data_IF_852045692315
#
_entry.id   IF_852045692315
#
_cell.length_a   1.000
_cell.length_b   1.000
_cell.length_c   1.000
_cell.angle_alpha   90.00
_cell.angle_beta   90.00
_cell.angle_gamma   90.00
#
_symmetry.space_group_name_H-M   'P 1'
#
loop_
_entity.id
_entity.type
_entity.pdbx_description
1 polymer ?
#
# COMPACT_ATOMS: atom_id res chain seq x y z
N UNK A 1 12.54 12.45 -15.57
CA UNK A 1 11.62 11.52 -14.95
C UNK A 1 10.95 11.97 -14.23
N UNK A 2 9.27 11.96 -14.09
CA UNK A 2 8.79 12.38 -12.96
C UNK A 2 8.70 11.27 -12.15
N UNK A 3 8.53 11.81 -10.69
CA UNK A 3 9.22 11.06 -9.16
C UNK A 3 7.67 9.95 -9.08
N UNK A 4 7.68 8.80 -9.06
CA UNK A 4 6.80 8.00 -8.73
C UNK A 4 6.03 7.96 -7.04
N UNK A 5 4.44 7.75 -6.98
CA UNK A 5 4.11 7.76 -5.65
C UNK A 5 4.80 7.31 -4.69
N UNK A 6 5.41 6.16 -5.28
CA UNK A 6 6.20 5.00 -4.68
C UNK A 6 7.51 6.09 -4.30
N UNK A 7 8.16 5.94 -4.95
CA UNK A 7 9.38 6.86 -4.79
C UNK A 7 9.03 8.37 -3.68
N UNK A 8 8.27 8.87 -3.77
CA UNK A 8 7.84 10.21 -2.96
C UNK A 8 7.49 9.29 -1.24
N UNK A 9 6.60 8.38 -1.13
CA UNK A 9 6.54 7.80 0.13
C UNK A 9 8.08 7.14 0.33
N UNK A 10 8.80 6.46 -0.36
CA UNK A 10 10.43 6.30 0.17
C UNK A 10 10.74 7.13 1.04
N UNK A 11 10.61 8.58 -0.02
CA UNK A 11 11.76 9.47 0.37
C UNK A 11 11.17 10.17 1.14
N UNK A 12 10.04 10.52 1.57
CA UNK A 12 8.89 10.75 2.74
C UNK A 12 9.67 10.14 4.12
N UNK A 13 9.52 8.69 4.28
CA UNK A 13 10.13 7.75 5.51
C UNK A 13 11.18 8.13 5.68
N UNK A 14 12.38 8.16 4.76
CA UNK A 14 13.51 8.12 5.12
C UNK A 14 13.78 9.87 5.94
N UNK A 15 12.78 10.75 5.32
CA UNK A 15 12.76 12.03 6.03
C UNK A 15 14.01 13.04 5.58
N UNK A 16 14.49 13.35 6.76
CA UNK A 16 15.82 14.56 6.53
C UNK A 16 16.96 13.47 6.46
N UNK A 17 17.07 12.49 6.07
CA UNK A 17 18.39 11.28 6.29
C UNK A 17 18.17 10.67 4.50
N UNK A 18 17.28 11.31 3.64
CA UNK A 18 17.07 10.79 2.11
C UNK A 18 18.52 11.16 1.99
N UNK A 19 18.57 12.33 1.46
CA UNK A 19 19.98 13.06 1.06
C UNK A 19 21.35 11.54 0.81
N UNK A 20 20.97 11.92 2.12
CA UNK A 20 22.56 10.40 2.78
C UNK A 20 22.65 9.16 2.53
N UNK A 21 21.00 8.70 2.21
CA UNK A 21 20.77 7.12 1.80
C UNK A 21 20.80 6.85 0.64
N UNK A 22 19.80 8.02 -0.43
CA UNK A 22 19.06 7.41 -1.85
C UNK A 22 19.67 7.00 -2.67
N UNK A 23 21.34 6.99 -2.39
CA UNK A 23 22.25 5.83 -3.52
C UNK A 23 22.52 4.78 -3.03
N UNK A 24 21.61 4.06 -1.85
CA UNK A 24 21.49 3.32 -1.11
C UNK A 24 20.59 2.29 -0.48
N UNK A 25 19.37 3.26 -1.10
CA UNK A 25 17.80 2.69 -0.90
C UNK A 25 17.73 2.12 -2.14
N UNK A 26 17.37 0.87 -2.29
CA UNK A 26 16.47 0.09 -3.89
C UNK A 26 15.23 0.31 -3.78
N UNK A 27 14.39 0.03 -5.09
CA UNK A 27 13.01 0.41 -5.19
C UNK A 27 11.67 0.04 -4.26
N UNK A 28 12.10 -0.70 -3.35
CA UNK A 28 10.72 -1.21 -2.62
C UNK A 28 11.60 -0.24 -0.93
N UNK A 29 12.59 0.00 -1.03
CA UNK A 29 12.61 1.37 0.03
C UNK A 29 13.98 0.54 0.88
N UNK A 30 14.32 -0.83 0.94
CA UNK A 30 15.58 -1.42 1.25
C UNK A 30 16.73 -0.71 1.43
N UNK A 31 17.57 -0.11 2.58
CA UNK A 31 18.69 0.63 2.53
C UNK A 31 19.55 -0.77 2.78
N UNK A 32 20.78 -0.70 2.43
CA UNK A 32 21.93 -1.35 2.60
C UNK A 32 22.64 -0.93 3.90
N UNK A 33 23.08 -2.07 4.90
CA UNK A 33 23.03 -1.41 6.02
C UNK A 33 24.86 -1.18 6.55
N UNK A 34 25.65 -1.74 5.26
CA UNK A 34 26.88 -1.33 5.53
C UNK A 34 27.40 0.13 4.65
N UNK A 35 26.29 1.08 4.73
CA UNK A 35 26.88 1.95 3.69
C UNK A 35 26.45 3.55 4.65
N UNK A 36 26.36 3.35 6.18
CA UNK A 36 27.13 4.72 7.14
C UNK A 36 25.59 5.44 7.55
N UNK A 37 24.68 4.91 7.18
CA UNK A 37 23.29 5.04 8.91
C UNK A 37 23.02 4.04 9.08
N UNK A 38 23.21 3.55 10.56
CA UNK A 38 22.64 2.90 11.42
C UNK A 38 20.83 2.96 11.51
N UNK A 39 20.64 1.87 11.65
CA UNK A 39 19.26 1.81 11.46
C UNK A 39 18.65 2.45 12.96
N UNK A 40 19.79 2.79 13.88
CA UNK A 40 19.99 3.36 15.34
C UNK A 40 18.93 5.12 15.23
N UNK A 41 19.25 5.49 14.16
CA UNK A 41 18.62 6.92 13.71
C UNK A 41 17.10 6.84 13.56
N UNK A 42 16.48 5.62 13.43
CA UNK A 42 15.23 4.90 12.93
C UNK A 42 14.81 4.27 14.15
N UNK A 43 13.60 5.36 14.71
CA UNK A 43 12.55 4.13 16.05
C UNK A 43 12.23 3.00 15.46
N UNK A 44 11.49 3.19 14.48
CA UNK A 44 10.64 1.72 14.19
C UNK A 44 11.09 1.51 12.35
N UNK A 45 12.12 0.34 12.86
CA UNK A 45 13.14 -0.10 11.27
C UNK A 45 12.25 -1.94 11.52
N UNK A 46 11.81 -1.95 9.74
CA UNK A 46 11.90 -3.49 9.74
C UNK A 46 13.50 -3.44 8.83
N UNK A 47 13.89 -4.80 9.54
CA UNK A 47 15.33 -5.30 9.04
C UNK A 47 15.29 -6.74 8.75
N UNK A 48 16.01 -7.27 7.33
CA UNK A 48 16.03 -8.40 6.50
C UNK A 48 17.73 -8.50 5.94
N UNK A 49 18.72 -9.71 6.98
CA UNK A 49 19.56 -9.79 6.53
C UNK A 49 20.76 -8.29 7.08
N UNK A 50 21.52 -8.54 5.78
CA UNK A 50 22.22 -7.12 5.74
C UNK A 50 21.29 -5.66 5.15
N UNK A 51 20.09 -5.57 5.23
CA UNK A 51 19.51 -4.34 4.48
C UNK A 51 18.31 -4.17 5.79
N UNK A 52 17.70 -3.13 5.97
CA UNK A 52 17.06 -1.90 6.40
C UNK A 52 15.98 -1.21 5.83
N UNK A 53 14.86 -1.15 6.13
CA UNK A 53 14.00 0.18 6.01
C UNK A 53 12.89 0.48 7.17
N UNK A 54 12.49 1.86 6.79
CA UNK A 54 11.61 2.44 8.01
C UNK A 54 9.89 1.74 7.57
N UNK A 55 9.68 1.29 8.80
CA UNK A 55 9.04 0.18 9.38
C UNK A 55 7.44 1.01 8.58
N UNK A 56 7.14 1.98 8.44
CA UNK A 56 6.06 2.44 7.34
C UNK A 56 6.38 2.22 5.97
N UNK A 57 7.31 1.73 5.69
CA UNK A 57 7.08 1.48 4.10
C UNK A 57 7.01 -0.23 4.02
N UNK A 58 6.34 -0.55 5.02
CA UNK A 58 6.11 -2.48 5.44
C UNK A 58 5.13 -2.24 4.31
N UNK A 59 5.11 -3.23 2.99
CA UNK A 59 4.38 -4.15 2.38
C UNK A 59 4.44 -2.56 0.84
N UNK A 60 5.20 -1.80 0.79
CA UNK A 60 5.15 -0.74 -0.46
C UNK A 60 5.38 -1.73 -1.82
N UNK A 61 6.11 -3.11 -1.42
CA UNK A 61 6.36 -3.89 -2.66
C UNK A 61 4.97 -4.83 -3.38
N UNK A 62 4.06 -4.44 -2.90
CA UNK A 62 3.03 -4.83 -2.78
C UNK A 62 2.13 -3.84 -2.56
N UNK A 63 1.88 -2.91 -2.83
CA UNK A 63 1.16 -1.15 -2.45
C UNK A 63 0.78 -1.47 -1.60
N UNK A 64 0.86 -1.62 -0.30
CA UNK A 64 -0.04 -2.21 1.01
C UNK A 64 -1.24 -2.78 0.95
N UNK A 65 -1.00 -4.30 -0.26
CA UNK A 65 -2.43 -4.99 -0.07
C UNK A 65 -3.30 -4.47 -1.31
N UNK A 66 -3.35 -2.78 -1.63
CA UNK A 66 -3.90 -2.12 -2.30
C UNK A 66 -4.20 -3.06 -4.03
N UNK A 67 -4.91 -2.87 -4.79
CA UNK A 67 -5.31 -3.50 -5.90
C UNK A 67 -6.12 -2.37 -6.51
N UNK A 68 -4.87 -1.34 -7.58
CA UNK A 68 -5.27 -0.38 -7.98
C UNK A 68 -6.50 -0.33 -9.15
N UNK A 69 -7.69 -0.38 -9.64
CA UNK A 69 -8.83 -0.54 -10.46
C UNK A 69 -8.22 0.26 -12.38
N UNK A 70 -7.85 -0.10 -12.95
CA UNK A 70 -7.53 0.19 -14.44
C UNK A 70 -8.48 -0.34 -15.06
N UNK A 71 -9.35 -1.43 -14.67
CA UNK A 71 -10.33 -2.24 -15.73
C UNK A 71 -11.25 -3.08 -14.96
N UNK A 72 -11.98 -3.80 -15.43
CA UNK A 72 -12.99 -4.94 -14.85
C UNK A 72 -12.16 -5.97 -14.26
N UNK A 73 -10.64 -6.31 -15.21
CA UNK A 73 -9.84 -7.12 -14.55
C UNK A 73 -9.37 -7.20 -13.24
N UNK A 74 -8.98 -5.71 -12.81
CA UNK A 74 -8.40 -5.61 -11.65
C UNK A 74 -9.72 -5.62 -10.55
N UNK A 75 -10.97 -5.84 -10.86
CA UNK A 75 -11.70 -5.81 -10.05
C UNK A 75 -12.05 -6.51 -9.32
N UNK A 76 -12.12 -6.45 -7.59
CA UNK A 76 -12.67 -7.63 -7.02
C UNK A 76 -13.38 -8.58 -7.64
N UNK A 77 -12.96 -10.17 -7.42
CA UNK A 77 -13.66 -11.20 -8.14
C UNK A 77 -14.87 -11.65 -6.82
N UNK A 78 -15.70 -12.04 -7.52
CA UNK A 78 -16.97 -11.78 -5.73
C UNK A 78 -17.17 -13.60 -5.57
N UNK A 79 -16.35 -14.46 -6.16
CA UNK A 79 -16.29 -15.99 -5.14
C UNK A 79 -15.26 -15.59 -4.44
N UNK A 80 -15.15 -15.33 -3.32
CA UNK A 80 -14.03 -15.63 -2.23
C UNK A 80 -14.10 -14.55 -1.48
N UNK A 81 -14.16 -13.16 -1.45
CA UNK A 81 -14.35 -11.82 -0.38
C UNK A 81 -15.31 -11.25 -0.68
N UNK A 82 -16.47 -11.37 0.48
CA UNK A 82 -17.25 -11.11 0.98
C UNK A 82 -17.06 -9.36 1.14
N UNK A 83 -16.31 -8.90 1.87
CA UNK A 83 -16.26 -7.41 2.06
C UNK A 83 -14.99 -7.06 1.87
N UNK A 84 -14.79 -6.03 0.98
CA UNK A 84 -13.51 -5.30 0.57
C UNK A 84 -13.75 -3.91 1.41
N UNK A 85 -12.44 -2.95 1.38
CA UNK A 85 -11.74 -1.97 1.80
C UNK A 85 -12.13 -1.22 0.68
N UNK A 86 -12.32 -0.41 0.06
CA UNK A 86 -12.38 0.82 -1.22
C UNK A 86 -11.98 1.46 -1.10
N UNK A 87 -11.08 2.31 -2.03
CA UNK A 87 -10.72 3.96 -2.07
C UNK A 87 -11.75 4.64 -3.05
N UNK A 88 -12.22 5.59 -3.53
CA UNK A 88 -12.52 6.53 -4.00
C UNK A 88 -11.94 7.09 -5.08
N UNK A 89 -12.46 7.64 -6.03
CA UNK A 89 -11.44 8.60 -6.52
C UNK A 89 -11.18 9.98 -5.96
N UNK A 90 -12.25 10.10 -5.00
CA UNK A 90 -11.90 11.35 -4.12
C UNK A 90 -11.07 11.05 -2.66
N UNK A 91 -10.27 9.96 -2.81
CA UNK A 91 -9.87 9.87 -1.64
C UNK A 91 -10.60 9.11 -0.41
N UNK A 92 -12.22 8.80 -0.17
CA UNK A 92 -12.60 8.45 0.54
C UNK A 92 -12.76 7.14 0.78
N UNK A 93 -12.63 6.48 2.06
CA UNK A 93 -12.81 5.13 2.64
C UNK A 93 -13.63 4.39 2.97
N UNK A 94 -14.31 4.01 2.04
CA UNK A 94 -15.75 2.78 2.16
C UNK A 94 -15.15 1.50 2.79
N UNK A 95 -16.43 0.60 3.13
CA UNK A 95 -16.33 -0.70 3.08
C UNK A 95 -17.63 -1.20 2.35
N UNK A 96 -17.04 -1.70 1.09
CA UNK A 96 -18.10 -2.48 0.20
C UNK A 96 -18.50 -4.35 0.11
N UNK A 97 -19.18 -4.37 -0.43
CA UNK A 97 -19.58 -6.03 -0.57
C UNK A 97 -19.58 -6.08 -2.06
N UNK A 98 -18.36 -6.95 -2.27
CA UNK A 98 -18.03 -7.58 -3.55
C UNK A 98 -18.78 -8.31 -4.09
N UNK A 99 -20.00 -8.90 -3.56
CA UNK A 99 -21.12 -9.12 -4.58
C UNK A 99 -22.10 -8.47 -4.96
N UNK A 100 -22.15 -7.29 -4.66
CA UNK A 100 -22.58 -6.45 -5.66
C UNK A 100 -21.76 -6.35 -7.11
N UNK A 101 -21.23 -6.42 -7.65
CA UNK A 101 -20.25 -6.24 -8.28
C UNK A 101 -20.66 -7.71 -9.02
N UNK A 102 -22.06 -8.50 -8.80
CA UNK A 102 -22.71 -9.36 -9.73
C UNK A 102 -23.60 -8.68 -10.32
N UNK A 103 -23.94 -7.13 -10.40
CA UNK A 103 -24.39 -6.40 -11.17
C UNK A 103 -24.06 -5.68 -12.08
N UNK A 104 -24.11 -5.34 -13.56
CA UNK A 104 -23.62 -4.45 -14.15
C UNK A 104 -23.42 -3.20 -13.93
N UNK A 105 -24.64 -2.81 -13.51
CA UNK A 105 -24.48 -0.79 -13.15
C UNK A 105 -23.33 -1.07 -11.80
N UNK A 106 -23.80 -1.77 -11.36
CA UNK A 106 -22.69 -1.52 -9.60
C UNK A 106 -21.26 -1.68 -10.38
N UNK A 107 -20.78 -2.34 -11.53
CA UNK A 107 -19.08 -2.63 -11.86
C UNK A 107 -19.41 -1.33 -12.57
N UNK A 108 -19.95 -1.01 -13.55
CA UNK A 108 -19.87 0.35 -14.15
C UNK A 108 -19.51 1.26 -13.16
N UNK A 109 -20.32 1.94 -12.23
CA UNK A 109 -20.29 2.84 -11.34
C UNK A 109 -18.62 2.74 -10.47
N UNK A 110 -18.46 0.83 -10.13
CA UNK A 110 -16.90 1.32 -9.53
C UNK A 110 -15.85 1.82 -10.96
N UNK A 111 -15.91 1.46 -11.67
CA UNK A 111 -14.80 1.81 -12.83
C UNK A 111 -14.80 2.92 -13.14
N UNK A 112 -15.84 3.77 -12.39
CA UNK A 112 -15.99 5.40 -12.42
C UNK A 112 -15.35 6.28 -11.28
N UNK A 113 -15.68 5.51 -10.29
CA UNK A 113 -15.27 6.29 -8.89
C UNK A 113 -14.46 5.34 -8.05
N UNK A 114 -14.37 4.42 -8.28
CA UNK A 114 -13.37 3.69 -7.26
C UNK A 114 -11.83 3.13 -7.80
N UNK A 115 -11.16 3.80 -7.02
CA UNK A 115 -9.64 4.27 -7.42
C UNK A 115 -9.01 2.67 -7.03
N UNK A 116 -8.87 2.49 -5.94
CA UNK A 116 -7.87 0.97 -5.65
C UNK A 116 -9.35 0.05 -4.51
N UNK A 117 -9.09 -1.08 -3.93
CA UNK A 117 -9.52 -2.11 -3.43
C UNK A 117 -8.77 -2.67 -2.16
N UNK A 118 -8.98 -3.24 -1.49
CA UNK A 118 -8.53 -4.66 -1.30
C UNK A 118 -9.42 -5.28 0.17
N UNK A 119 -8.96 -6.44 0.01
CA UNK A 119 -9.47 -7.89 1.19
C UNK A 119 -9.92 -7.12 2.60
N UNK A 120 -11.27 -6.96 2.66
CA UNK A 120 -11.36 -6.56 4.42
C UNK A 120 -11.11 -7.55 5.50
N UNK A 121 -10.12 -7.17 6.52
CA UNK A 121 -9.87 -8.08 7.74
C UNK A 121 -10.52 -7.41 8.53
N UNK A 122 -12.20 -8.20 9.09
CA UNK A 122 -13.06 -7.76 10.32
C UNK A 122 -11.87 -8.14 11.63
N UNK A 123 -12.01 -6.97 12.20
CA UNK A 123 -11.96 -7.10 13.79
C UNK A 123 -12.19 -8.14 14.31
N UNK A 124 -11.27 -8.55 15.52
CA UNK A 124 -11.96 -9.00 16.22
C UNK A 124 -12.68 -8.37 17.11
N UNK A 125 -13.62 -9.49 17.85
CA UNK A 125 -14.74 -8.53 18.41
C UNK A 125 -14.54 -8.38 19.60
N UNK A 126 -14.78 -7.07 20.15
CA UNK A 126 -14.65 -7.06 21.47
C UNK A 126 -14.68 -7.98 22.73
N UNK A 127 -13.97 -7.97 23.79
CA UNK A 127 -14.32 -9.08 24.71
C UNK A 127 -15.03 -8.86 25.82
N UNK A 128 -16.10 -7.61 25.91
CA UNK A 128 -16.71 -7.17 26.70
C UNK A 128 -17.69 -5.91 26.04
#
# INVERSE_FOLDING_TARGET
MMETPKQQAIKAAYGEHWERVKDYVDEDGWCNAFFGIAARDFDDTESKREVWRPKSLSGIETNQGWTRIESEEDMPKPKGVEDVLVITETGEITVENSMSLNDIEVRRYWLRTISHWQPFIKPNLPLY
#
